data_IF_574538241182
#
_entry.id   IF_574538241182
#
_cell.length_a   1.000
_cell.length_b   1.000
_cell.length_c   1.000
_cell.angle_alpha   90.00
_cell.angle_beta   90.00
_cell.angle_gamma   90.00
#
_symmetry.space_group_name_H-M   'P 1'
#
loop_
_entity.id
_entity.type
_entity.pdbx_description
1 polymer ?
#
# COMPACT_ATOMS: atom_id res chain seq x y z
N UNK A 1 -22.53 -10.26 -55.65
CA UNK A 1 -21.64 -9.22 -54.80
C UNK A 1 -22.35 -7.95 -54.04
N UNK A 2 -23.67 -7.63 -54.16
CA UNK A 2 -24.63 -6.95 -53.04
C UNK A 2 -24.58 -7.07 -52.00
N UNK A 3 -25.05 -8.54 -51.64
CA UNK A 3 -25.50 -9.58 -50.69
C UNK A 3 -24.36 -9.45 -49.33
N UNK A 4 -22.99 -9.24 -49.83
CA UNK A 4 -21.48 -8.81 -49.04
C UNK A 4 -21.19 -7.75 -48.37
N UNK A 5 -21.51 -6.98 -49.12
CA UNK A 5 -21.62 -5.16 -48.84
C UNK A 5 -22.51 -4.84 -47.41
N UNK A 6 -23.92 -5.13 -47.86
CA UNK A 6 -25.05 -5.04 -47.09
C UNK A 6 -24.69 -5.79 -45.72
N UNK A 7 -24.68 -7.44 -45.48
CA UNK A 7 -24.16 -7.77 -44.74
C UNK A 7 -22.64 -7.10 -43.76
N UNK A 8 -21.68 -6.95 -44.72
CA UNK A 8 -20.76 -5.99 -43.60
C UNK A 8 -20.66 -5.02 -42.63
N UNK A 9 -21.90 -4.01 -43.59
CA UNK A 9 -22.66 -3.35 -42.82
C UNK A 9 -23.35 -3.47 -41.59
N UNK A 10 -24.16 -4.60 -41.93
CA UNK A 10 -24.97 -5.13 -40.85
C UNK A 10 -24.17 -6.20 -39.36
N UNK A 11 -22.88 -6.44 -40.17
CA UNK A 11 -21.92 -7.10 -38.91
C UNK A 11 -20.93 -5.92 -38.60
N UNK A 12 -20.73 -5.17 -39.23
CA UNK A 12 -20.24 -3.61 -38.23
C UNK A 12 -21.19 -2.75 -37.44
N UNK A 13 -22.59 -2.83 -37.54
CA UNK A 13 -23.91 -2.44 -36.55
C UNK A 13 -23.89 -3.36 -35.63
N UNK A 14 -23.67 -4.64 -35.73
CA UNK A 14 -23.72 -5.85 -34.63
C UNK A 14 -22.60 -5.59 -34.07
N UNK A 15 -21.27 -5.74 -34.53
CA UNK A 15 -19.82 -5.71 -33.48
C UNK A 15 -19.95 -4.67 -32.80
N UNK A 16 -19.71 -3.09 -32.75
CA UNK A 16 -20.01 -2.08 -31.98
C UNK A 16 -20.93 -2.13 -30.62
N UNK A 17 -22.13 -2.79 -31.03
CA UNK A 17 -23.33 -3.41 -30.08
C UNK A 17 -22.57 -4.47 -29.04
N UNK A 18 -22.30 -5.37 -29.80
CA UNK A 18 -21.53 -6.72 -28.79
C UNK A 18 -20.25 -6.41 -28.49
N UNK A 19 -19.41 -5.64 -28.83
CA UNK A 19 -18.44 -5.20 -28.02
C UNK A 19 -18.71 -4.32 -26.65
N UNK A 20 -19.40 -3.50 -26.97
CA UNK A 20 -20.38 -2.52 -25.91
C UNK A 20 -20.86 -3.57 -24.66
N UNK A 21 -21.59 -4.00 -25.31
CA UNK A 21 -22.11 -5.44 -24.30
C UNK A 21 -21.07 -6.23 -23.75
N UNK A 22 -19.96 -6.69 -24.11
CA UNK A 22 -18.46 -7.38 -23.72
C UNK A 22 -17.96 -6.24 -22.79
N UNK A 23 -17.91 -5.02 -22.91
CA UNK A 23 -17.22 -4.34 -22.22
C UNK A 23 -18.08 -3.88 -20.72
N UNK A 24 -19.19 -3.70 -21.13
CA UNK A 24 -20.01 -3.41 -19.98
C UNK A 24 -20.35 -4.83 -19.41
N UNK A 25 -20.57 -5.86 -19.68
CA UNK A 25 -20.07 -6.89 -18.76
C UNK A 25 -18.92 -7.02 -18.08
N UNK A 26 -17.57 -7.19 -18.59
CA UNK A 26 -16.50 -6.63 -18.52
C UNK A 26 -16.25 -6.02 -17.15
N UNK A 27 -16.84 -4.13 -17.17
CA UNK A 27 -16.82 -3.31 -16.42
C UNK A 27 -17.79 -3.74 -14.86
N UNK A 28 -18.95 -4.72 -15.16
CA UNK A 28 -19.35 -5.11 -14.31
C UNK A 28 -18.98 -6.09 -13.41
N UNK A 29 -17.85 -6.61 -13.78
CA UNK A 29 -17.32 -8.60 -13.25
C UNK A 29 -15.98 -7.33 -12.55
N UNK A 30 -15.94 -6.38 -13.07
CA UNK A 30 -14.55 -5.64 -12.42
C UNK A 30 -14.94 -4.85 -11.51
N UNK A 31 -16.00 -4.59 -11.60
CA UNK A 31 -16.59 -3.53 -10.41
C UNK A 31 -16.67 -4.32 -9.39
N UNK A 32 -17.91 -5.58 -9.48
CA UNK A 32 -17.93 -6.66 -8.29
C UNK A 32 -16.49 -6.86 -7.79
N UNK A 33 -15.58 -7.43 -8.75
CA UNK A 33 -14.00 -8.18 -8.09
C UNK A 33 -13.75 -6.72 -6.91
N UNK A 34 -13.67 -5.34 -7.71
CA UNK A 34 -13.08 -4.49 -6.56
C UNK A 34 -13.70 -3.95 -5.46
N UNK A 35 -15.19 -4.21 -5.48
CA UNK A 35 -15.70 -4.31 -4.30
C UNK A 35 -15.73 -5.43 -3.70
N UNK A 36 -15.16 -6.25 -3.74
CA UNK A 36 -14.67 -7.70 -3.11
C UNK A 36 -13.31 -7.18 -2.26
N UNK A 37 -12.68 -6.89 -3.65
CA UNK A 37 -11.32 -6.29 -2.78
C UNK A 37 -11.33 -5.20 -1.90
N UNK A 38 -12.41 -4.05 -1.84
CA UNK A 38 -12.72 -3.23 -0.93
C UNK A 38 -13.01 -3.63 0.28
N UNK A 39 -14.17 -4.51 0.66
CA UNK A 39 -14.52 -5.61 1.32
C UNK A 39 -13.75 -5.86 1.95
N UNK A 40 -12.84 -6.88 1.61
CA UNK A 40 -11.72 -7.48 2.21
C UNK A 40 -10.49 -6.45 2.72
N UNK A 41 -10.03 -5.69 2.41
CA UNK A 41 -9.30 -4.29 2.61
C UNK A 41 -10.21 -3.62 3.96
N UNK A 42 -11.24 -3.83 3.92
CA UNK A 42 -12.22 -2.93 4.98
C UNK A 42 -11.75 -3.96 6.13
N UNK A 43 -12.04 -5.47 5.98
CA UNK A 43 -11.60 -6.44 7.15
C UNK A 43 -10.45 -6.06 7.72
N UNK A 44 -9.35 -6.21 6.70
CA UNK A 44 -7.91 -6.42 7.14
C UNK A 44 -7.66 -4.81 8.05
N UNK A 45 -8.48 -3.74 7.37
CA UNK A 45 -8.39 -2.58 7.95
C UNK A 45 -8.86 -2.44 9.44
N UNK A 46 -10.00 -3.32 9.35
CA UNK A 46 -10.44 -3.26 10.77
C UNK A 46 -9.97 -4.20 12.04
N UNK A 47 -9.27 -4.94 11.58
CA UNK A 47 -8.24 -5.44 12.63
C UNK A 47 -7.12 -5.17 12.62
N UNK A 48 -7.10 -4.02 11.66
CA UNK A 48 -5.60 -3.06 11.85
C UNK A 48 -5.97 -1.70 12.49
N UNK A 49 -7.20 -1.30 12.01
CA UNK A 49 -7.46 0.20 13.05
C UNK A 49 -8.27 -0.28 14.26
N UNK A 50 -7.23 -0.24 15.13
CA UNK A 50 -7.05 -0.70 16.28
C UNK A 50 -6.40 0.96 16.43
N UNK A 51 -7.42 1.59 17.00
CA UNK A 51 -7.19 3.02 17.93
C UNK A 51 -5.95 3.36 17.93
N UNK A 52 -4.92 3.83 17.26
CA UNK A 52 -3.88 4.04 17.68
C UNK A 52 -3.56 5.18 18.58
N UNK A 53 -3.36 4.67 19.57
CA UNK A 53 -2.87 5.73 20.91
C UNK A 53 -1.60 5.66 20.06
N UNK A 54 -1.66 7.02 19.96
CA UNK A 54 -0.31 8.03 19.52
C UNK A 54 0.67 7.67 19.51
N UNK A 55 1.87 7.23 20.11
CA UNK A 55 2.93 6.73 21.11
C UNK A 55 3.02 5.48 21.46
N UNK A 56 2.43 4.33 20.77
CA UNK A 56 2.38 3.31 21.22
C UNK A 56 3.88 2.96 21.10
N UNK A 57 4.95 2.18 22.15
CA UNK A 57 5.99 1.40 21.53
C UNK A 57 5.99 0.57 20.59
N UNK A 58 7.24 0.07 19.87
CA UNK A 58 6.96 -0.76 19.01
C UNK A 58 7.08 -2.14 19.81
N UNK A 59 6.46 -2.67 20.17
CA UNK A 59 5.99 -3.75 21.23
C UNK A 59 6.35 -5.17 19.57
N UNK A 60 6.97 -6.51 20.37
CA UNK A 60 6.89 -7.40 19.09
C UNK A 60 5.76 -8.08 19.05
N UNK A 61 4.90 -8.43 19.67
CA UNK A 61 3.09 -8.17 18.98
C UNK A 61 2.94 -7.11 17.74
N UNK A 62 2.99 -6.01 18.04
CA UNK A 62 2.99 -4.88 17.20
C UNK A 62 3.85 -5.39 15.44
N UNK A 63 4.80 -5.88 16.00
CA UNK A 63 5.95 -6.58 14.90
C UNK A 63 5.75 -7.44 13.99
N UNK A 64 4.86 -8.68 14.82
CA UNK A 64 4.38 -9.59 14.24
C UNK A 64 3.47 -9.55 13.67
N UNK A 65 2.35 -8.79 13.65
CA UNK A 65 1.10 -8.10 12.93
C UNK A 65 1.77 -7.35 11.88
N UNK A 66 2.65 -6.41 11.55
CA UNK A 66 2.80 -6.03 10.50
C UNK A 66 3.00 -6.91 9.54
N UNK A 67 3.04 -6.28 8.40
CA UNK A 67 3.53 -6.74 6.46
C UNK A 67 5.08 -7.26 6.81
N UNK A 68 5.74 -8.21 6.18
CA UNK A 68 7.02 -8.34 6.34
C UNK A 68 8.09 -7.40 5.61
N UNK A 69 7.59 -6.30 4.78
CA UNK A 69 8.17 -5.20 4.07
C UNK A 69 8.11 -4.00 5.18
N UNK A 70 7.07 -4.07 6.26
CA UNK A 70 7.24 -3.13 7.10
C UNK A 70 7.96 -2.96 8.08
N UNK A 71 7.71 -4.52 8.67
CA UNK A 71 8.66 -5.21 10.06
C UNK A 71 10.27 -5.12 9.74
N UNK A 72 10.62 -5.61 8.56
CA UNK A 72 12.07 -5.59 8.45
C UNK A 72 12.79 -3.93 8.12
N UNK A 73 11.83 -3.24 7.81
CA UNK A 73 11.95 -1.42 8.26
C UNK A 73 12.00 -1.10 9.56
N UNK A 74 11.16 -1.55 10.41
CA UNK A 74 10.50 -0.91 11.71
C UNK A 74 11.54 -1.63 12.89
N UNK A 75 12.28 -3.07 12.56
CA UNK A 75 13.06 -3.49 12.99
C UNK A 75 14.76 -3.07 12.28
N UNK A 76 14.62 -2.51 11.48
CA UNK A 76 16.17 -2.18 11.26
C UNK A 76 16.48 -0.93 12.15
N UNK A 77 15.50 0.27 12.04
CA UNK A 77 15.28 1.69 13.13
C UNK A 77 15.70 1.29 14.78
N UNK A 78 14.66 0.09 14.77
CA UNK A 78 14.76 0.01 16.13
C UNK A 78 15.97 -0.50 16.60
N UNK A 79 16.99 -1.26 15.84
CA UNK A 79 18.67 -1.55 15.87
C UNK A 79 19.32 -0.56 15.99
N UNK A 80 19.07 -0.01 14.93
CA UNK A 80 19.75 1.73 14.62
C UNK A 80 19.44 3.03 15.58
N UNK A 81 18.41 2.59 16.50
CA UNK A 81 17.83 4.00 17.21
C UNK A 81 17.41 5.11 16.63
N UNK A 82 18.26 5.33 15.31
CA UNK A 82 18.04 6.73 14.67
C UNK A 82 18.53 6.75 13.82
N UNK A 83 18.23 6.66 12.69
CA UNK A 83 18.69 6.64 11.16
C UNK A 83 17.52 7.02 10.01
N UNK A 84 18.24 7.75 8.72
CA UNK A 84 17.79 8.43 7.68
C UNK A 84 17.55 7.27 6.83
N UNK A 85 16.60 7.28 6.06
CA UNK A 85 16.39 6.40 4.84
C UNK A 85 17.51 6.16 4.01
N UNK A 86 18.45 6.52 3.76
CA UNK A 86 19.92 6.37 3.44
C UNK A 86 20.37 5.23 3.92
N UNK A 87 20.96 5.27 5.41
CA UNK A 87 21.03 4.44 6.06
C UNK A 87 20.53 2.81 6.12
N UNK A 88 19.08 2.94 6.55
CA UNK A 88 17.98 2.00 6.11
C UNK A 88 18.26 1.26 5.26
N UNK A 89 18.35 1.76 4.30
CA UNK A 89 18.42 1.21 2.58
C UNK A 89 19.61 0.49 2.43
N UNK A 90 20.59 0.56 3.19
CA UNK A 90 21.74 0.38 2.35
C UNK A 90 21.97 -1.37 3.54
N UNK A 91 21.51 -1.05 4.67
CA UNK A 91 20.71 -2.97 5.68
C UNK A 91 19.78 -2.99 5.29
N UNK A 92 19.09 -2.93 4.73
CA UNK A 92 17.95 -3.53 4.00
C UNK A 92 18.09 -3.94 2.73
N UNK A 93 19.06 -3.57 1.99
CA UNK A 93 19.40 -3.54 0.75
C UNK A 93 18.19 -3.11 -0.59
N UNK A 94 17.88 -2.24 0.00
CA UNK A 94 16.54 -2.28 -0.74
C UNK A 94 16.72 -0.77 -1.09
N UNK A 95 16.25 -0.29 -2.62
CA UNK A 95 16.51 1.30 -2.77
C UNK A 95 15.71 2.34 -1.76
N UNK A 96 16.15 3.35 -1.70
CA UNK A 96 16.14 4.62 -1.29
C UNK A 96 15.02 5.03 -1.03
N UNK A 97 14.18 5.23 -2.49
CA UNK A 97 12.78 5.78 -2.37
C UNK A 97 11.86 4.66 -1.46
N UNK A 98 11.94 3.19 -1.65
CA UNK A 98 11.10 2.53 -1.24
C UNK A 98 11.05 2.07 0.20
N UNK A 99 12.38 2.38 0.60
CA UNK A 99 12.39 2.81 2.66
C UNK A 99 12.01 3.82 3.18
N UNK A 100 12.26 4.94 1.87
CA UNK A 100 11.86 6.21 2.14
C UNK A 100 9.88 6.33 2.52
N UNK A 101 9.65 5.50 1.02
CA UNK A 101 8.53 5.23 1.25
C UNK A 101 7.64 4.57 2.90
N UNK A 102 8.38 3.15 2.96
CA UNK A 102 7.61 2.51 4.25
C UNK A 102 8.15 3.59 5.37
N UNK A 103 9.01 4.37 5.48
CA UNK A 103 9.14 4.75 6.87
C UNK A 103 8.33 5.69 7.20
N UNK A 104 7.93 6.56 5.62
CA UNK A 104 6.55 7.39 6.12
C UNK A 104 5.55 6.83 6.89
N UNK A 105 5.23 5.59 5.97
CA UNK A 105 3.80 4.32 6.35
C UNK A 105 4.20 4.24 7.40
N UNK A 106 5.28 4.14 8.35
CA UNK A 106 5.49 3.62 9.82
C UNK A 106 5.35 4.59 10.49
N UNK A 107 5.33 5.82 10.36
CA UNK A 107 5.86 7.01 10.63
C UNK A 107 3.71 7.44 10.73
N UNK A 108 2.74 7.42 9.90
CA UNK A 108 1.87 7.43 9.59
C UNK A 108 0.99 6.80 10.80
N UNK A 109 1.40 5.38 10.43
CA UNK A 109 1.02 4.87 11.49
C UNK A 109 1.37 4.61 13.03
N UNK A 110 1.85 5.37 13.52
CA UNK A 110 2.66 6.03 14.48
C UNK A 110 3.11 5.24 15.09
N UNK A 111 4.34 4.45 14.59
CA UNK A 111 5.12 3.74 15.28
C UNK A 111 6.76 4.76 15.52
N UNK A 112 6.72 5.25 14.41
CA UNK A 112 8.07 5.65 14.38
C UNK A 112 8.01 7.51 13.89
N UNK A 113 8.82 8.15 14.88
CA UNK A 113 8.92 9.43 15.33
C UNK A 113 9.66 10.32 13.93
N UNK A 114 9.69 11.21 13.20
CA UNK A 114 10.24 11.85 12.49
C UNK A 114 10.14 12.99 12.71
N UNK A 115 11.60 13.14 12.83
CA UNK A 115 12.59 14.63 12.99
C UNK A 115 13.08 14.97 12.03
N UNK A 116 13.27 16.32 11.29
CA UNK A 116 13.96 17.07 10.25
C UNK A 116 15.02 18.05 10.87
N UNK A 117 16.75 17.81 10.24
CA UNK A 117 17.62 18.60 10.59
C UNK A 117 18.32 18.57 9.40
N UNK A 118 18.01 19.93 8.93
CA UNK A 118 18.41 20.67 8.34
C UNK A 118 17.56 19.83 6.93
N UNK A 119 18.41 19.11 5.94
CA UNK A 119 18.18 19.01 4.76
C UNK A 119 18.01 17.35 4.95
N UNK A 120 18.01 16.65 6.05
CA UNK A 120 17.93 15.19 6.09
C UNK A 120 16.38 14.85 7.30
N UNK A 121 16.01 13.73 7.15
CA UNK A 121 15.26 13.77 7.64
C UNK A 121 15.41 12.05 8.23
N UNK A 122 15.47 12.32 9.93
CA UNK A 122 15.67 11.12 10.92
C UNK A 122 14.60 10.69 11.58
N UNK A 123 14.57 8.93 11.04
CA UNK A 123 13.56 8.42 11.80
C UNK A 123 13.71 7.21 12.77
N UNK A 124 13.17 7.85 14.00
CA UNK A 124 13.29 6.72 15.35
C UNK A 124 12.10 6.02 15.80
N UNK A 125 12.25 4.86 16.33
CA UNK A 125 11.16 4.47 17.47
C UNK A 125 11.00 5.45 18.43
N UNK A 126 9.70 4.89 18.98
CA UNK A 126 9.18 5.56 20.44
C UNK A 126 9.78 4.82 21.55
N UNK A 127 10.58 5.33 22.32
CA UNK A 127 10.91 4.83 23.25
C UNK A 127 10.06 5.01 24.40
N UNK A 128 9.80 3.84 25.01
CA UNK A 128 9.13 4.24 25.99
C UNK A 128 9.68 4.97 27.03
N UNK A 129 9.12 6.24 27.66
CA UNK A 129 9.65 6.92 28.22
C UNK A 129 9.99 6.10 30.15
N UNK A 130 10.91 6.57 29.85
CA UNK A 130 11.77 6.06 31.11
C UNK A 130 10.81 7.44 32.35
N UNK A 131 9.70 6.95 32.57
CA UNK A 131 8.54 7.82 33.79
C UNK A 131 9.76 8.04 35.14
#
# INVERSE_FOLDING_TARGET
MWGNAVSKEEVLGKKPLFILEKIKDNLERLNEKIEVIIELQKHDHKETQQPMAADAPLDVMTLLSMPDHLRKTAMTVCRCGRATADEISVQTTRARAVESAYLNQLVLMGYLKKERKGRKAYFSAYKESEA
#
